data_IF_583260285330
#
_entry.id   IF_583260285330
#
_cell.length_a   1.000
_cell.length_b   1.000
_cell.length_c   1.000
_cell.angle_alpha   90.00
_cell.angle_beta   90.00
_cell.angle_gamma   90.00
#
_symmetry.space_group_name_H-M   'P 1'
#
loop_
_entity.id
_entity.type
_entity.pdbx_description
1 polymer ?
#
# COMPACT_ATOMS: atom_id res chain seq x y z
N UNK A 1 60.98 33.49 18.65
CA UNK A 1 61.25 34.89 17.90
C UNK A 1 60.79 34.92 16.16
N UNK A 2 60.26 33.86 16.00
CA UNK A 2 60.19 33.14 14.86
C UNK A 2 58.23 33.87 14.64
N UNK A 3 57.95 34.25 15.34
CA UNK A 3 55.93 34.52 15.01
C UNK A 3 56.03 35.68 14.69
N UNK A 4 56.73 36.71 14.55
CA UNK A 4 57.31 37.46 13.49
C UNK A 4 57.40 37.78 12.47
N UNK A 5 57.74 36.93 12.14
CA UNK A 5 58.07 36.59 10.63
C UNK A 5 57.24 35.76 9.79
N UNK A 6 55.44 35.13 10.26
CA UNK A 6 54.63 35.07 9.82
C UNK A 6 53.92 35.71 9.28
N UNK A 7 53.78 35.64 7.59
CA UNK A 7 52.79 36.42 7.06
C UNK A 7 51.65 35.98 7.43
N UNK A 8 50.73 36.08 8.53
CA UNK A 8 49.47 35.35 8.17
C UNK A 8 48.42 36.67 8.20
N UNK A 9 47.18 36.27 7.34
CA UNK A 9 46.02 37.40 7.02
C UNK A 9 45.94 38.06 8.67
N UNK A 10 45.43 39.07 8.51
CA UNK A 10 44.67 39.78 9.37
C UNK A 10 43.34 40.11 9.13
N UNK A 11 42.47 38.91 9.71
CA UNK A 11 40.98 39.07 9.61
C UNK A 11 40.10 39.08 10.82
N UNK A 12 38.57 39.63 11.09
CA UNK A 12 38.12 39.63 12.09
C UNK A 12 37.45 38.19 12.04
N UNK A 13 37.68 37.19 10.63
CA UNK A 13 37.41 35.85 10.57
C UNK A 13 37.93 34.72 11.52
N UNK A 14 37.42 34.40 12.30
CA UNK A 14 38.14 33.18 13.27
C UNK A 14 39.11 32.45 12.28
N UNK A 15 40.36 31.63 12.64
CA UNK A 15 41.05 31.29 12.52
C UNK A 15 40.42 29.58 12.59
N UNK A 16 40.28 29.12 13.47
CA UNK A 16 39.32 28.07 14.37
C UNK A 16 37.96 27.47 13.70
N UNK A 17 37.61 26.88 12.97
CA UNK A 17 35.90 26.24 12.96
C UNK A 17 35.63 25.63 14.45
N UNK A 18 34.56 26.52 14.91
CA UNK A 18 34.09 25.95 15.89
C UNK A 18 32.29 25.53 15.68
N UNK A 19 31.98 24.99 14.88
CA UNK A 19 30.49 24.82 14.26
C UNK A 19 29.31 24.71 15.09
N UNK A 20 29.74 23.95 16.27
CA UNK A 20 29.28 23.49 17.58
C UNK A 20 28.29 25.35 18.23
N UNK A 21 29.62 26.08 18.21
CA UNK A 21 29.38 27.54 19.31
C UNK A 21 28.89 28.25 17.93
N UNK A 22 29.54 28.27 16.79
CA UNK A 22 29.19 29.62 15.81
C UNK A 22 27.60 29.48 15.55
N UNK A 23 27.34 28.11 14.96
CA UNK A 23 26.25 27.58 13.84
C UNK A 23 25.06 28.47 14.70
N UNK A 24 24.91 28.22 15.93
CA UNK A 24 23.57 28.62 16.56
C UNK A 24 22.96 30.23 15.99
N UNK A 25 24.48 31.19 16.32
CA UNK A 25 24.42 32.24 15.63
C UNK A 25 24.35 32.76 14.54
N UNK A 26 24.65 31.86 13.77
CA UNK A 26 24.75 32.23 12.28
C UNK A 26 23.55 31.63 11.49
N UNK A 27 22.98 30.32 12.12
CA UNK A 27 21.30 29.96 11.68
C UNK A 27 20.45 31.17 11.61
N UNK A 28 20.01 31.59 12.30
CA UNK A 28 18.66 32.68 12.36
C UNK A 28 18.76 33.86 10.94
N UNK A 29 20.17 34.31 10.66
CA UNK A 29 20.62 35.14 9.71
C UNK A 29 21.00 34.44 8.71
N UNK A 30 20.93 33.61 8.22
CA UNK A 30 20.96 32.32 7.06
C UNK A 30 20.21 31.66 6.78
N UNK A 31 18.96 31.79 7.64
CA UNK A 31 17.42 31.43 7.70
C UNK A 31 16.10 32.31 7.57
N UNK A 32 15.85 32.65 8.78
CA UNK A 32 14.63 33.30 9.36
C UNK A 32 14.82 34.63 8.60
N UNK A 33 15.75 35.38 9.00
CA UNK A 33 15.85 36.55 8.63
C UNK A 33 16.49 37.00 7.41
N UNK A 34 17.29 35.76 6.82
CA UNK A 34 17.11 36.32 5.76
C UNK A 34 15.80 36.31 4.75
N UNK A 35 15.15 35.04 5.26
CA UNK A 35 13.92 34.72 4.03
C UNK A 35 12.70 36.25 4.25
N UNK A 36 13.06 36.60 5.68
CA UNK A 36 11.96 37.61 5.97
C UNK A 36 12.95 38.78 4.77
N UNK A 37 13.95 39.14 4.77
CA UNK A 37 14.53 40.24 4.47
C UNK A 37 14.44 39.94 2.68
N UNK A 38 14.78 38.99 2.25
CA UNK A 38 14.40 38.67 0.99
C UNK A 38 12.63 38.96 0.73
N UNK A 39 11.98 38.75 1.63
CA UNK A 39 10.51 39.02 1.18
C UNK A 39 9.95 40.38 1.41
N UNK A 40 10.52 41.07 2.19
CA UNK A 40 10.19 42.50 2.21
C UNK A 40 11.00 43.51 1.10
N UNK A 41 11.93 43.11 0.70
CA UNK A 41 13.18 44.24 0.19
C UNK A 41 12.69 43.72 -1.14
N UNK A 42 12.08 42.15 -2.08
CA UNK A 42 12.36 42.11 -3.45
C UNK A 42 10.86 41.85 -3.63
N UNK A 43 10.80 42.46 -5.18
CA UNK A 43 9.46 42.53 -5.74
C UNK A 43 8.84 41.16 -6.19
N UNK A 44 7.51 40.77 -5.85
CA UNK A 44 6.92 39.51 -6.44
C UNK A 44 6.89 39.65 -7.93
N UNK A 45 6.81 41.11 -8.48
CA UNK A 45 6.08 40.96 -9.77
C UNK A 45 7.01 40.89 -11.02
N UNK A 46 7.23 39.89 -11.37
CA UNK A 46 7.98 39.18 -12.90
C UNK A 46 8.77 38.80 -12.56
N UNK A 47 9.58 38.45 -11.00
CA UNK A 47 10.83 37.73 -10.17
C UNK A 47 10.86 37.20 -9.35
N UNK A 48 9.57 36.32 -9.07
CA UNK A 48 9.47 35.49 -7.84
C UNK A 48 9.82 33.73 -8.54
N UNK A 49 10.54 33.25 -7.55
CA UNK A 49 10.72 31.70 -7.68
C UNK A 49 9.81 30.85 -6.57
N UNK A 50 8.66 30.49 -7.00
CA UNK A 50 7.52 29.67 -5.75
C UNK A 50 8.23 28.19 -6.04
N UNK A 51 8.90 27.36 -5.14
CA UNK A 51 8.76 26.11 -4.90
C UNK A 51 7.78 25.50 -3.91
N UNK A 52 7.18 24.71 -4.52
CA UNK A 52 6.18 24.03 -2.94
C UNK A 52 6.82 22.82 -3.03
N UNK A 53 6.80 22.93 -1.52
CA UNK A 53 7.00 21.72 -0.68
C UNK A 53 6.32 20.82 -0.44
N UNK A 54 6.70 19.53 -1.13
CA UNK A 54 6.08 18.31 -0.24
C UNK A 54 6.41 18.01 1.66
N UNK A 55 5.41 18.18 2.22
CA UNK A 55 5.11 18.23 3.44
C UNK A 55 5.47 16.95 4.12
N UNK A 56 6.45 16.48 4.90
CA UNK A 56 6.48 15.57 5.95
C UNK A 56 5.35 15.34 6.48
N UNK A 57 5.33 13.90 6.54
CA UNK A 57 3.84 13.38 7.78
C UNK A 57 4.59 13.78 9.33
N UNK A 58 3.59 14.60 10.12
CA UNK A 58 3.99 14.87 11.56
C UNK A 58 3.78 13.34 12.42
N UNK A 59 4.39 12.20 11.99
CA UNK A 59 4.00 11.66 12.99
C UNK A 59 5.05 10.49 13.67
N UNK A 60 6.53 11.29 13.21
CA UNK A 60 7.83 11.02 14.02
C UNK A 60 9.16 12.16 13.91
N UNK A 61 10.22 11.51 14.06
CA UNK A 61 11.49 11.99 13.73
C UNK A 61 11.43 12.21 12.63
N UNK A 62 12.86 13.29 11.96
CA UNK A 62 13.25 13.36 10.89
C UNK A 62 14.21 12.29 10.30
N UNK A 63 14.64 11.29 9.11
CA UNK A 63 15.66 10.50 8.80
C UNK A 63 16.12 11.29 7.50
N UNK A 64 17.48 10.83 7.32
CA UNK A 64 17.97 11.08 6.40
C UNK A 64 17.57 11.56 4.64
N UNK A 65 16.47 10.65 4.30
CA UNK A 65 15.82 11.13 3.34
C UNK A 65 15.26 12.39 3.31
N UNK A 66 14.34 13.17 4.41
CA UNK A 66 14.38 14.20 4.66
C UNK A 66 15.36 15.14 4.60
N UNK A 67 16.35 15.23 5.42
CA UNK A 67 17.67 15.91 5.29
C UNK A 67 17.63 16.03 3.52
N UNK A 68 17.72 14.70 2.79
CA UNK A 68 18.34 14.57 1.53
C UNK A 68 17.73 15.62 0.84
N UNK A 69 15.80 15.13 0.99
CA UNK A 69 15.18 15.89 0.17
C UNK A 69 15.23 17.58 0.38
N UNK A 70 15.34 18.05 1.77
CA UNK A 70 15.22 19.42 2.01
C UNK A 70 16.81 20.46 1.85
N UNK A 71 17.95 19.60 1.45
CA UNK A 71 18.53 20.10 1.60
C UNK A 71 19.04 20.22 -0.32
N UNK A 72 18.47 19.41 -0.90
CA UNK A 72 18.08 19.53 -2.82
C UNK A 72 17.29 20.85 -2.62
N UNK A 73 16.17 21.00 -2.27
CA UNK A 73 15.12 22.34 -2.31
C UNK A 73 16.12 23.89 -1.87
N UNK A 74 16.50 23.05 -0.62
CA UNK A 74 17.11 24.81 0.20
C UNK A 74 18.62 24.92 -1.35
N UNK A 75 19.25 24.11 -1.66
CA UNK A 75 19.99 24.58 -2.73
C UNK A 75 19.48 25.41 -3.70
N UNK A 76 18.61 24.74 -4.59
CA UNK A 76 17.88 25.57 -5.12
C UNK A 76 17.31 26.89 -5.39
N UNK A 77 17.40 27.00 -3.72
CA UNK A 77 16.37 28.20 -3.28
C UNK A 77 17.11 29.23 -3.05
N UNK A 78 18.19 28.84 -2.95
CA UNK A 78 19.72 29.54 -2.33
C UNK A 78 20.28 30.19 -4.12
N UNK A 79 20.34 29.59 -4.88
CA UNK A 79 20.42 29.31 -6.02
C UNK A 79 19.75 30.35 -6.75
N UNK A 80 18.70 30.39 -6.57
CA UNK A 80 17.40 31.42 -7.37
C UNK A 80 17.49 32.88 -6.40
N UNK A 81 17.74 32.75 -5.55
CA UNK A 81 18.46 33.67 -4.51
C UNK A 81 19.58 34.89 -4.70
N UNK A 82 20.56 33.77 -5.24
CA UNK A 82 21.76 34.05 -5.76
C UNK A 82 21.59 35.24 -6.94
N UNK A 83 20.60 34.51 -7.87
CA UNK A 83 20.29 35.04 -9.07
C UNK A 83 19.55 36.49 -8.86
N UNK A 84 19.32 37.06 -7.64
CA UNK A 84 18.41 38.16 -7.54
C UNK A 84 16.74 37.71 -7.69
N UNK A 85 16.53 36.54 -7.28
CA UNK A 85 14.83 36.48 -7.32
C UNK A 85 14.09 36.28 -6.00
N UNK A 86 13.01 36.97 -6.24
CA UNK A 86 12.02 36.89 -4.81
C UNK A 86 11.76 35.07 -4.46
N UNK A 87 12.26 34.36 -3.46
CA UNK A 87 11.79 32.83 -3.14
C UNK A 87 10.27 32.88 -2.31
N UNK A 88 9.49 32.27 -2.46
CA UNK A 88 8.22 31.71 -2.29
C UNK A 88 8.34 30.55 -1.96
N UNK A 89 9.13 30.13 -0.61
CA UNK A 89 8.89 28.38 -0.03
C UNK A 89 8.03 28.97 0.97
N UNK A 90 7.34 27.79 1.15
CA UNK A 90 6.72 27.70 2.71
C UNK A 90 6.65 26.17 2.50
N UNK A 91 7.33 25.78 3.86
CA UNK A 91 7.67 24.50 4.18
C UNK A 91 5.96 24.13 4.70
N UNK A 92 5.49 23.04 4.82
CA UNK A 92 4.52 22.42 5.54
C UNK A 92 4.67 20.80 6.61
N UNK A 93 3.59 20.46 7.19
CA UNK A 93 3.28 19.44 7.93
C UNK A 93 2.14 18.54 7.50
N UNK A 94 2.24 17.56 7.07
CA UNK A 94 1.16 16.49 6.56
C UNK A 94 0.17 15.59 7.78
N UNK A 95 -0.45 16.40 8.46
CA UNK A 95 -1.29 16.13 9.35
C UNK A 95 -2.68 14.91 9.51
N UNK A 96 -2.92 14.34 8.64
CA UNK A 96 -4.11 13.23 8.76
C UNK A 96 -2.80 12.03 8.08
N UNK A 97 -3.92 10.82 8.12
CA UNK A 97 -3.66 9.42 7.93
C UNK A 97 -3.85 8.14 9.24
N UNK A 98 -3.50 7.31 8.74
CA UNK A 98 -3.62 6.12 9.64
C UNK A 98 -2.41 6.51 10.44
N UNK A 99 -1.21 6.67 9.77
CA UNK A 99 0.05 6.39 10.28
C UNK A 99 0.50 7.21 12.00
N UNK A 100 -0.32 8.92 11.76
CA UNK A 100 -0.77 9.38 13.17
C UNK A 100 -1.71 8.94 13.76
N UNK A 101 -3.12 8.37 13.38
CA UNK A 101 -3.81 7.75 14.22
C UNK A 101 -2.88 6.27 14.89
N UNK A 102 -2.34 5.81 14.44
CA UNK A 102 -1.72 4.34 15.15
C UNK A 102 -1.13 4.70 16.06
N UNK A 103 0.21 5.69 15.98
CA UNK A 103 1.17 6.66 16.59
C UNK A 103 0.38 6.84 18.16
N UNK A 104 -0.56 7.67 17.58
CA UNK A 104 -1.71 8.33 18.72
C UNK A 104 -2.60 7.10 19.46
N UNK A 105 -2.92 6.19 18.97
CA UNK A 105 -3.21 5.14 19.98
C UNK A 105 -2.27 4.25 20.40
N UNK A 106 -1.42 4.16 20.36
CA UNK A 106 -0.47 3.12 20.70
C UNK A 106 -0.57 3.40 22.47
N UNK A 107 -0.88 2.00 23.03
CA UNK A 107 -1.24 1.57 23.98
C UNK A 107 -2.62 1.78 24.82
N UNK A 108 -3.99 2.08 23.56
CA UNK A 108 -4.96 1.86 24.04
C UNK A 108 -5.52 1.25 22.78
N UNK A 109 -7.00 0.66 22.99
CA UNK A 109 -8.05 0.12 22.16
C UNK A 109 -8.44 1.20 21.30
N UNK A 110 -8.47 1.06 20.37
CA UNK A 110 -9.60 1.90 19.54
C UNK A 110 -11.04 1.98 19.96
N UNK A 111 -10.98 0.98 20.36
CA UNK A 111 -12.57 0.68 20.29
C UNK A 111 -13.08 1.29 21.85
N UNK A 112 -12.08 1.92 22.98
CA UNK A 112 -12.15 2.42 23.97
C UNK A 112 -12.36 4.26 24.13
N UNK A 113 -12.04 4.46 22.80
CA UNK A 113 -12.18 5.89 22.41
C UNK A 113 -13.52 6.20 21.55
N UNK A 114 -13.82 7.49 21.29
CA UNK A 114 -15.30 8.52 21.10
C UNK A 114 -14.26 8.50 19.57
N UNK A 115 -14.70 8.55 18.47
CA UNK A 115 -13.95 8.97 17.33
C UNK A 115 -13.60 10.70 17.18
N UNK A 116 -14.34 11.33 18.32
CA UNK A 116 -13.75 12.98 18.57
C UNK A 116 -12.58 12.88 19.38
N UNK A 117 -11.96 11.78 20.30
CA UNK A 117 -11.06 11.46 21.44
C UNK A 117 -10.00 11.23 20.24
N UNK A 118 -9.84 10.49 19.36
CA UNK A 118 -9.03 10.00 18.46
C UNK A 118 -8.40 11.27 17.87
N UNK A 119 -9.62 11.85 17.31
CA UNK A 119 -8.80 13.18 16.42
C UNK A 119 -7.86 13.91 17.24
N UNK A 120 -8.45 14.25 18.59
CA UNK A 120 -8.39 14.89 19.26
C UNK A 120 -6.40 14.40 19.95
N UNK A 121 -6.40 13.68 20.34
CA UNK A 121 -4.89 12.69 19.64
C UNK A 121 -4.41 12.95 18.80
N UNK A 122 -4.94 12.43 17.88
CA UNK A 122 -3.68 12.64 16.58
C UNK A 122 -3.66 13.93 16.55
N UNK A 123 -4.34 15.29 16.48
CA UNK A 123 -4.10 16.32 16.28
C UNK A 123 -2.81 16.81 17.38
N UNK A 124 -3.09 16.91 18.49
CA UNK A 124 -2.14 16.71 19.34
C UNK A 124 -0.75 15.68 18.91
N UNK A 125 -0.64 15.06 18.57
CA UNK A 125 0.71 13.71 18.30
C UNK A 125 1.04 15.01 16.88
N UNK A 126 0.32 15.02 16.06
CA UNK A 126 0.56 15.98 14.73
C UNK A 126 1.22 17.66 15.13
N UNK A 127 0.93 18.26 15.91
CA UNK A 127 1.14 19.48 16.40
C UNK A 127 2.96 19.27 16.91
N UNK A 128 2.97 18.21 17.94
CA UNK A 128 4.46 18.01 18.72
C UNK A 128 5.08 17.67 17.58
N UNK A 129 4.66 16.71 16.77
CA UNK A 129 5.66 16.26 15.83
C UNK A 129 6.29 17.17 14.80
N UNK A 130 5.33 18.53 14.42
CA UNK A 130 5.73 19.74 13.10
C UNK A 130 6.55 20.55 13.95
N UNK A 131 5.90 20.98 15.60
CA UNK A 131 7.55 21.91 16.15
C UNK A 131 8.83 20.74 16.63
N UNK A 132 8.79 19.60 16.64
CA UNK A 132 10.37 19.06 16.90
C UNK A 132 11.01 18.86 15.55
N UNK A 133 9.79 18.63 14.20
CA UNK A 133 10.49 18.86 12.84
C UNK A 133 11.06 19.72 12.49
N UNK A 134 10.63 21.46 12.40
CA UNK A 134 10.89 22.46 12.50
C UNK A 134 11.83 22.62 13.17
N UNK A 135 11.99 22.95 14.20
CA UNK A 135 13.17 23.12 15.00
C UNK A 135 14.63 21.87 14.53
N UNK A 136 14.51 20.65 13.54
CA UNK A 136 15.51 20.25 13.25
C UNK A 136 15.50 20.95 11.68
N UNK A 137 14.63 21.29 10.77
CA UNK A 137 14.87 22.06 9.81
C UNK A 137 15.73 23.16 9.58
N UNK A 138 15.54 23.95 10.82
CA UNK A 138 15.80 25.12 10.97
C UNK A 138 17.18 24.95 11.20
N UNK A 139 17.72 23.67 12.36
CA UNK A 139 18.63 23.26 12.63
C UNK A 139 19.37 22.88 11.67
N UNK A 140 18.88 22.42 10.49
CA UNK A 140 19.84 21.51 9.40
C UNK A 140 19.91 23.24 8.19
N UNK A 141 19.66 24.50 8.86
CA UNK A 141 19.83 25.61 8.30
C UNK A 141 18.85 25.69 6.75
N UNK A 142 17.85 25.67 6.75
CA UNK A 142 17.28 25.57 5.91
C UNK A 142 15.89 26.56 5.69
N UNK A 143 16.58 27.23 4.19
CA UNK A 143 15.96 28.65 4.09
C UNK A 143 14.01 28.86 4.20
N UNK A 144 13.88 29.39 4.88
CA UNK A 144 12.51 29.40 5.75
C UNK A 144 12.22 30.56 6.48
N UNK A 145 10.98 31.00 6.53
CA UNK A 145 10.27 31.58 8.28
C UNK A 145 10.41 30.44 8.89
N UNK A 146 10.46 30.37 9.79
CA UNK A 146 10.72 29.22 10.87
C UNK A 146 9.76 29.67 12.35
N UNK A 147 9.71 31.07 12.49
CA UNK A 147 8.85 31.79 13.54
C UNK A 147 7.49 31.92 13.21
N UNK A 148 6.93 30.56 13.84
CA UNK A 148 5.14 30.44 13.10
C UNK A 148 4.49 29.97 14.33
N UNK A 149 3.45 30.29 15.21
CA UNK A 149 2.59 29.94 15.92
C UNK A 149 2.26 28.39 15.40
N UNK A 150 2.53 28.05 16.56
CA UNK A 150 1.89 26.12 16.81
C UNK A 150 0.22 26.17 16.03
N UNK A 151 -0.68 27.12 15.97
CA UNK A 151 -1.92 27.13 15.96
C UNK A 151 -2.57 27.63 15.01
N UNK A 152 -2.07 28.62 14.35
CA UNK A 152 -2.47 29.18 13.43
C UNK A 152 -1.74 29.46 12.16
N UNK A 153 -2.64 29.87 10.99
CA UNK A 153 -1.28 29.63 9.93
C UNK A 153 -1.89 31.10 9.41
N UNK A 154 -0.36 31.62 9.56
CA UNK A 154 -0.20 32.92 9.54
C UNK A 154 0.55 33.09 8.08
N UNK A 155 0.67 32.23 7.00
CA UNK A 155 1.59 32.58 5.57
C UNK A 155 2.75 31.43 6.08
N UNK A 156 3.66 31.32 6.95
CA UNK A 156 5.10 30.56 7.22
C UNK A 156 4.64 29.58 7.16
N UNK A 157 4.10 28.39 7.45
CA UNK A 157 4.00 26.95 8.21
C UNK A 157 2.71 26.38 7.30
N UNK A 158 2.13 25.89 6.77
CA UNK A 158 0.93 25.33 6.85
C UNK A 158 0.64 24.14 7.33
N UNK A 159 -0.37 23.66 7.34
CA UNK A 159 -0.74 22.61 8.23
C UNK A 159 -1.92 22.44 7.33
N UNK A 160 -1.86 20.73 7.04
CA UNK A 160 -2.80 20.06 6.21
C UNK A 160 -4.23 19.92 7.32
N UNK A 161 -3.91 19.71 8.78
CA UNK A 161 -5.26 20.05 9.48
C UNK A 161 -5.73 21.62 10.02
N UNK A 162 -5.25 22.49 9.30
CA UNK A 162 -5.91 23.83 9.60
C UNK A 162 -7.16 23.74 8.94
N UNK A 163 -7.90 24.56 9.26
CA UNK A 163 -9.14 25.15 8.67
C UNK A 163 -9.50 25.55 7.08
N UNK A 164 -8.43 26.31 6.96
CA UNK A 164 -8.25 26.91 5.63
C UNK A 164 -7.88 26.30 4.69
N UNK A 165 -6.75 25.18 5.20
CA UNK A 165 -6.58 24.27 4.06
C UNK A 165 -7.45 23.27 3.87
N UNK A 166 -8.25 22.55 4.53
CA UNK A 166 -9.20 22.35 4.28
C UNK A 166 -10.55 22.57 3.93
N UNK A 167 -10.98 24.04 4.61
CA UNK A 167 -11.71 24.45 3.47
C UNK A 167 -11.42 24.56 2.02
N UNK A 168 -10.19 25.05 1.88
CA UNK A 168 -9.83 24.68 0.33
C UNK A 168 -9.93 23.83 -0.51
N UNK A 169 -9.17 22.62 0.47
CA UNK A 169 -9.38 21.34 -0.27
C UNK A 169 -10.80 20.82 -0.74
N UNK A 170 -11.76 21.42 0.29
CA UNK A 170 -13.22 20.62 -0.22
C UNK A 170 -14.02 21.75 -1.14
N UNK A 171 -13.12 22.81 -1.35
CA UNK A 171 -13.67 23.54 -2.47
C UNK A 171 -13.18 23.46 -3.85
N UNK A 172 -12.01 23.02 -4.09
CA UNK A 172 -11.73 22.11 -5.31
C UNK A 172 -12.11 21.16 -5.59
N UNK A 173 -12.56 19.98 -4.15
CA UNK A 173 -13.43 18.98 -4.22
C UNK A 173 -14.16 19.29 -5.16
N UNK A 174 -15.10 20.13 -4.52
CA UNK A 174 -16.90 20.62 -5.02
C UNK A 174 -16.82 21.19 -6.53
N UNK A 175 -15.77 21.60 -6.92
CA UNK A 175 -15.44 21.82 -8.41
C UNK A 175 -15.16 20.46 -9.30
N UNK A 176 -14.71 19.48 -8.79
CA UNK A 176 -14.51 18.63 -9.19
C UNK A 176 -15.82 17.96 -9.23
N UNK A 177 -16.54 17.67 -8.65
CA UNK A 177 -17.67 17.04 -8.13
C UNK A 177 -18.89 17.93 -9.56
N UNK A 178 -18.76 19.37 -9.83
CA UNK A 178 -19.53 19.86 -10.96
C UNK A 178 -19.02 19.90 -12.22
N UNK A 179 -17.70 19.32 -12.32
CA UNK A 179 -17.20 19.09 -13.46
C UNK A 179 -17.80 17.71 -13.78
N UNK A 180 -18.06 16.77 -12.87
CA UNK A 180 -18.51 15.18 -13.31
C UNK A 180 -16.88 14.39 -13.11
N UNK A 181 -15.91 15.17 -12.88
CA UNK A 181 -14.91 14.02 -12.96
C UNK A 181 -14.91 13.36 -11.78
N UNK A 182 -15.31 13.47 -10.62
CA UNK A 182 -15.93 12.71 -9.29
C UNK A 182 -17.49 12.25 -9.54
N UNK A 183 -17.36 10.69 -8.79
CA UNK A 183 -18.86 10.11 -9.02
C UNK A 183 -18.96 9.16 -8.00
N UNK A 184 -19.98 8.36 -7.12
CA UNK A 184 -19.96 7.53 -6.30
C UNK A 184 -19.91 6.75 -7.43
N UNK A 185 -18.94 5.54 -7.16
CA UNK A 185 -19.30 4.27 -7.20
C UNK A 185 -18.80 2.97 -6.34
N UNK A 186 -18.93 2.01 -6.74
CA UNK A 186 -18.17 0.69 -5.88
C UNK A 186 -17.19 -0.15 -6.52
N UNK A 187 -16.22 -0.06 -5.43
CA UNK A 187 -14.76 -0.92 -6.10
C UNK A 187 -14.48 -1.54 -5.32
N UNK A 188 -14.22 -2.60 -5.49
CA UNK A 188 -13.45 -3.89 -4.13
C UNK A 188 -11.91 -3.24 -3.95
N UNK A 189 -12.14 -3.31 -2.66
CA UNK A 189 -10.50 -2.44 -2.14
C UNK A 189 -10.10 -3.31 -1.39
N UNK A 190 -8.61 -2.83 -0.82
CA UNK A 190 -7.91 -3.71 0.43
C UNK A 190 -8.61 -2.94 1.40
N UNK A 191 -8.54 -4.21 2.71
CA UNK A 191 -9.14 -3.99 3.90
C UNK A 191 -8.24 -4.41 5.08
N UNK A 192 -8.14 -3.02 5.91
CA UNK A 192 -7.60 -4.28 7.54
C UNK A 192 -8.00 -3.92 8.74
N UNK A 193 -8.72 -5.55 9.04
CA UNK A 193 -9.27 -6.04 9.47
C UNK A 193 -8.99 -5.27 11.04
N UNK A 194 -7.99 -5.26 11.19
CA UNK A 194 -7.13 -5.00 12.86
C UNK A 194 -7.69 -3.30 12.95
N UNK A 195 -7.08 -2.74 11.34
CA UNK A 195 -7.24 -1.08 11.29
C UNK A 195 -8.65 -0.42 11.24
N UNK A 196 -9.59 -1.38 10.80
CA UNK A 196 -11.07 -1.75 10.75
C UNK A 196 -11.00 -0.28 9.45
N UNK A 197 -10.06 -0.24 8.46
CA UNK A 197 -9.48 0.90 7.43
C UNK A 197 -9.44 0.30 5.72
N UNK A 198 -10.32 0.82 4.81
CA UNK A 198 -9.16 0.71 3.63
C UNK A 198 -8.02 1.05 3.57
N UNK A 199 -7.18 0.55 2.91
CA UNK A 199 -5.91 0.89 2.20
C UNK A 199 -5.65 0.82 1.25
N UNK A 200 -4.63 2.23 0.59
CA UNK A 200 -4.40 2.20 -1.27
C UNK A 200 -3.07 1.47 -0.88
N UNK A 201 -3.26 0.87 -2.42
CA UNK A 201 -2.19 -0.32 -2.84
C UNK A 201 -0.64 0.68 -2.44
N UNK A 202 -0.34 1.73 -2.04
CA UNK A 202 0.86 2.00 -1.50
C UNK A 202 1.11 1.88 -0.13
N UNK A 203 0.39 1.82 0.53
CA UNK A 203 0.14 1.35 2.17
C UNK A 203 0.16 -0.16 2.34
N UNK A 204 0.42 -1.09 0.98
CA UNK A 204 0.43 -2.43 1.00
C UNK A 204 1.74 -2.71 1.21
N UNK A 205 2.22 -3.97 2.74
CA UNK A 205 3.33 -4.64 2.59
C UNK A 205 3.17 -5.99 2.20
N UNK A 206 3.67 -6.88 1.69
CA UNK A 206 3.60 -7.87 0.87
C UNK A 206 5.01 -9.19 1.61
N UNK A 207 4.57 -10.38 2.14
CA UNK A 207 5.31 -10.89 2.39
C UNK A 207 4.84 -12.15 2.08
N UNK A 208 5.53 -13.38 2.36
CA UNK A 208 5.41 -15.09 1.46
C UNK A 208 4.37 -15.87 3.23
N UNK A 209 3.89 -16.16 2.47
CA UNK A 209 2.59 -16.20 3.64
C UNK A 209 2.27 -18.12 3.42
N UNK A 210 2.57 -19.06 4.05
CA UNK A 210 1.75 -20.33 3.42
C UNK A 210 0.62 -20.49 3.90
N UNK A 211 -0.36 -20.75 2.73
CA UNK A 211 -1.96 -20.83 3.46
C UNK A 211 -2.19 -22.80 2.61
N UNK A 212 -3.32 -22.45 3.44
CA UNK A 212 -4.21 -23.88 3.18
C UNK A 212 -4.86 -23.88 1.61
N UNK A 213 -4.37 -24.77 1.20
CA UNK A 213 -5.23 -24.83 -0.45
C UNK A 213 -6.08 -26.45 -0.69
N UNK A 214 -7.23 -26.42 -0.84
CA UNK A 214 -8.38 -26.75 -0.86
C UNK A 214 -8.78 -28.01 -2.44
N UNK A 215 -9.06 -28.63 -2.81
CA UNK A 215 -9.80 -29.30 -3.95
C UNK A 215 -11.29 -29.41 -3.77
N UNK A 216 -12.05 -29.15 -4.24
CA UNK A 216 -13.46 -29.63 -4.47
C UNK A 216 -13.95 -29.82 -5.27
N UNK A 217 -14.61 -30.45 -5.44
CA UNK A 217 -16.17 -31.22 -5.71
C UNK A 217 -17.13 -30.58 -6.47
N UNK A 218 -17.56 -30.26 -7.07
CA UNK A 218 -18.91 -29.29 -7.30
C UNK A 218 -20.01 -30.13 -8.53
N UNK A 219 -20.89 -30.79 -7.71
CA UNK A 219 -21.83 -31.93 -8.88
C UNK A 219 -22.56 -31.03 -10.23
N UNK A 220 -22.38 -31.64 -11.55
CA UNK A 220 -23.06 -31.21 -12.56
C UNK A 220 -23.85 -31.86 -12.76
N UNK A 221 -25.04 -31.36 -13.17
CA UNK A 221 -26.41 -31.46 -13.71
C UNK A 221 -27.00 -31.49 -15.25
N UNK A 222 -26.31 -33.02 -15.25
CA UNK A 222 -26.59 -33.01 -17.00
C UNK A 222 -27.62 -33.43 -17.46
N UNK A 223 -28.23 -32.58 -18.36
CA UNK A 223 -29.66 -32.15 -19.05
C UNK A 223 -29.75 -33.26 -20.17
N UNK A 224 -29.43 -34.07 -20.72
CA UNK A 224 -29.07 -35.32 -21.68
C UNK A 224 -28.93 -34.52 -23.06
N UNK A 225 -28.22 -33.45 -23.01
CA UNK A 225 -28.13 -32.91 -24.89
C UNK A 225 -26.57 -32.32 -25.01
N UNK A 226 -25.53 -32.06 -23.65
CA UNK A 226 -24.67 -31.58 -24.33
C UNK A 226 -23.47 -32.82 -24.51
N UNK A 227 -21.92 -31.98 -24.91
CA UNK A 227 -21.04 -33.13 -25.21
C UNK A 227 -20.17 -33.41 -24.31
N UNK A 228 -20.60 -33.05 -23.05
CA UNK A 228 -20.09 -33.49 -21.88
C UNK A 228 -20.83 -34.44 -21.05
N UNK A 229 -22.12 -34.76 -21.23
CA UNK A 229 -23.09 -35.54 -21.00
C UNK A 229 -22.66 -36.93 -22.30
N UNK A 230 -22.21 -36.62 -23.36
CA UNK A 230 -22.21 -37.59 -24.44
C UNK A 230 -21.23 -38.46 -24.07
N UNK A 231 -19.82 -37.86 -23.56
CA UNK A 231 -18.42 -37.98 -23.38
C UNK A 231 -18.15 -39.02 -21.92
N UNK A 232 -19.43 -38.48 -21.14
CA UNK A 232 -19.49 -39.16 -19.79
C UNK A 232 -20.28 -40.40 -19.52
N UNK A 233 -21.07 -40.29 -20.59
CA UNK A 233 -21.88 -41.66 -20.89
C UNK A 233 -21.62 -42.61 -21.66
N UNK A 234 -20.73 -42.50 -22.80
CA UNK A 234 -19.74 -43.27 -23.53
C UNK A 234 -18.91 -44.46 -22.68
N UNK A 235 -18.81 -44.04 -21.29
CA UNK A 235 -17.31 -44.95 -20.48
C UNK A 235 -18.28 -45.82 -20.37
N UNK A 236 -17.80 -47.10 -20.85
CA UNK A 236 -17.80 -48.68 -20.46
C UNK A 236 -18.23 -48.91 -18.91
N UNK A 237 -17.29 -48.39 -18.26
CA UNK A 237 -17.56 -48.59 -16.86
C UNK A 237 -18.35 -47.65 -16.08
N UNK A 238 -19.21 -47.04 -17.12
CA UNK A 238 -20.02 -46.25 -16.15
C UNK A 238 -21.30 -46.74 -15.51
N UNK A 239 -22.00 -46.76 -14.24
CA UNK A 239 -23.06 -47.36 -13.49
C UNK A 239 -24.19 -46.00 -13.39
N UNK A 240 -25.29 -46.81 -13.38
CA UNK A 240 -26.24 -46.17 -12.81
C UNK A 240 -26.17 -44.97 -11.58
N UNK A 241 -25.29 -45.44 -10.83
CA UNK A 241 -24.90 -44.50 -9.05
C UNK A 241 -23.81 -43.32 -9.95
N UNK A 242 -23.17 -43.55 -10.96
CA UNK A 242 -22.17 -42.39 -11.08
C UNK A 242 -22.43 -41.62 -11.02
N UNK A 243 -21.66 -40.72 -10.41
CA UNK A 243 -21.37 -38.93 -10.73
C UNK A 243 -20.63 -38.04 -11.07
N UNK A 244 -20.59 -37.73 -11.95
CA UNK A 244 -20.08 -36.44 -12.49
C UNK A 244 -20.02 -35.18 -12.17
N UNK A 245 -18.42 -35.05 -11.41
CA UNK A 245 -18.23 -33.39 -10.56
C UNK A 245 -17.11 -32.43 -11.65
N UNK A 246 -17.03 -31.11 -10.92
CA UNK A 246 -15.70 -30.49 -11.31
C UNK A 246 -15.12 -30.09 -10.41
N UNK A 247 -13.94 -30.75 -10.76
CA UNK A 247 -13.08 -30.06 -9.67
C UNK A 247 -12.35 -29.15 -9.96
N UNK A 248 -12.05 -28.50 -8.81
CA UNK A 248 -11.67 -26.96 -8.59
C UNK A 248 -10.71 -27.03 -7.25
N UNK A 249 -9.74 -26.04 -7.99
CA UNK A 249 -9.00 -25.91 -6.85
C UNK A 249 -8.77 -24.25 -5.79
N UNK A 250 -8.52 -23.78 -4.94
CA UNK A 250 -8.38 -23.44 -4.51
C UNK A 250 -7.90 -23.19 -3.30
N UNK A 251 -6.97 -21.46 -3.08
CA UNK A 251 -6.42 -20.84 -2.04
C UNK A 251 -6.78 -20.62 -0.90
N UNK A 252 -8.32 -19.99 -1.14
CA UNK A 252 -9.54 -18.83 -1.07
C UNK A 252 -10.56 -19.94 -0.21
N UNK A 253 -10.34 -21.17 0.52
CA UNK A 253 -11.56 -21.74 1.13
C UNK A 253 -12.81 -21.07 1.43
N UNK A 254 -12.61 -19.69 2.21
CA UNK A 254 -13.62 -19.10 2.42
C UNK A 254 -14.27 -18.06 1.42
N UNK A 255 -14.41 -18.13 0.48
CA UNK A 255 -15.18 -18.35 -0.89
C UNK A 255 -15.91 -18.97 -1.02
N UNK A 256 -15.20 -19.82 -1.21
CA UNK A 256 -17.20 -20.93 -1.45
C UNK A 256 -18.36 -20.73 -1.02
N UNK A 257 -18.41 -20.06 0.33
CA UNK A 257 -20.01 -19.97 0.66
C UNK A 257 -21.02 -19.39 -0.16
N UNK A 258 -20.03 -18.14 -0.64
CA UNK A 258 -20.16 -17.50 -1.75
C UNK A 258 -20.42 -17.22 -3.43
N UNK A 259 -19.91 -18.97 -3.31
CA UNK A 259 -19.70 -19.56 -5.20
C UNK A 259 -21.38 -19.62 -5.54
N UNK A 260 -21.01 -19.01 -6.63
CA UNK A 260 -22.72 -18.83 -7.55
C UNK A 260 -22.46 -19.49 -8.57
N UNK A 261 -21.52 -19.87 -9.09
CA UNK A 261 -21.00 -20.15 -10.85
C UNK A 261 -19.66 -20.89 -11.26
N UNK A 262 -19.26 -21.94 -12.22
CA UNK A 262 -18.30 -21.90 -12.01
C UNK A 262 -18.17 -21.67 -13.70
N UNK A 263 -16.82 -20.71 -13.98
CA UNK A 263 -16.44 -20.28 -15.38
C UNK A 263 -15.77 -21.39 -16.00
N UNK A 264 -15.64 -21.64 -17.41
CA UNK A 264 -14.41 -22.72 -17.61
C UNK A 264 -13.68 -21.55 -19.29
N UNK A 265 -13.04 -21.73 -19.44
CA UNK A 265 -12.26 -21.34 -20.80
C UNK A 265 -12.69 -21.46 -22.01
N UNK A 266 -13.34 -20.94 -22.98
CA UNK A 266 -14.02 -22.07 -24.12
C UNK A 266 -13.12 -22.80 -25.27
N UNK A 267 -11.66 -21.99 -24.66
CA UNK A 267 -10.44 -22.91 -25.94
C UNK A 267 -9.81 -23.94 -25.15
N UNK A 268 -9.54 -23.84 -23.85
CA UNK A 268 -9.04 -25.03 -23.30
C UNK A 268 -9.56 -25.82 -23.27
N UNK A 269 -8.93 -27.18 -23.01
CA UNK A 269 -9.16 -28.73 -23.33
C UNK A 269 -9.14 -29.20 -21.62
N UNK A 270 -10.36 -29.97 -21.57
CA UNK A 270 -10.78 -30.21 -20.39
C UNK A 270 -11.37 -31.86 -20.40
N UNK A 271 -10.14 -32.62 -19.53
CA UNK A 271 -10.77 -34.10 -19.27
C UNK A 271 -11.70 -34.64 -18.55
N UNK A 272 -12.40 -36.04 -18.97
CA UNK A 272 -13.21 -36.15 -18.04
C UNK A 272 -12.47 -37.52 -17.58
N UNK A 273 -12.37 -37.78 -16.29
CA UNK A 273 -11.33 -39.04 -15.53
C UNK A 273 -12.19 -39.49 -14.62
N UNK A 274 -12.06 -40.74 -14.80
CA UNK A 274 -13.18 -41.47 -13.67
C UNK A 274 -11.64 -42.22 -12.65
N UNK A 275 -11.89 -41.64 -11.71
CA UNK A 275 -11.63 -42.52 -10.51
C UNK A 275 -11.34 -43.54 -10.40
N UNK A 276 -10.26 -44.93 -9.74
CA UNK A 276 -9.73 -45.90 -10.72
C UNK A 276 -10.48 -46.61 -8.34
N UNK A 277 -11.64 -47.62 -9.10
CA UNK A 277 -12.52 -47.81 -7.63
C UNK A 277 -11.46 -48.53 -6.76
N UNK A 278 -12.03 -48.50 -5.70
CA UNK A 278 -11.13 -49.50 -4.63
C UNK A 278 -12.35 -50.52 -3.93
N UNK A 279 -13.02 -50.95 -5.19
CA UNK A 279 -14.04 -52.10 -4.89
C UNK A 279 -15.09 -52.10 -4.56
N UNK A 280 -16.20 -50.66 -4.77
CA UNK A 280 -17.33 -50.95 -4.44
C UNK A 280 -18.55 -50.66 -5.13
N UNK A 281 -18.04 -50.29 -6.54
CA UNK A 281 -18.99 -50.38 -8.25
C UNK A 281 -19.11 -49.05 -8.21
N UNK A 282 -19.20 -48.19 -7.56
CA UNK A 282 -19.62 -46.74 -7.56
C UNK A 282 -18.41 -45.56 -8.29
N UNK A 283 -18.52 -45.56 -9.69
CA UNK A 283 -16.80 -44.64 -10.11
C UNK A 283 -17.55 -43.37 -10.14
N UNK A 284 -16.84 -42.85 -9.62
CA UNK A 284 -16.88 -41.24 -9.71
C UNK A 284 -16.21 -40.51 -10.61
N UNK A 285 -16.84 -39.37 -11.56
CA UNK A 285 -16.00 -38.70 -12.78
C UNK A 285 -15.81 -37.33 -11.85
N UNK A 286 -15.13 -36.62 -12.83
CA UNK A 286 -14.84 -35.41 -12.47
C UNK A 286 -14.11 -34.93 -14.21
N UNK A 287 -14.49 -33.23 -13.57
CA UNK A 287 -14.02 -32.61 -14.91
C UNK A 287 -12.96 -31.59 -14.76
N UNK A 288 -11.64 -31.83 -15.70
CA UNK A 288 -10.46 -31.28 -14.76
C UNK A 288 -9.68 -30.82 -15.87
N UNK A 289 -8.82 -29.75 -15.64
CA UNK A 289 -8.18 -29.02 -17.05
C UNK A 289 -7.13 -29.77 -17.45
N UNK A 290 -6.95 -30.02 -18.79
CA UNK A 290 -6.33 -31.28 -19.26
C UNK A 290 -5.03 -30.88 -18.82
N UNK A 291 -4.64 -29.74 -19.11
CA UNK A 291 -3.13 -29.15 -18.78
C UNK A 291 -2.93 -29.28 -17.20
N UNK A 292 -3.85 -29.59 -15.85
CA UNK A 292 -3.52 -29.16 -14.99
C UNK A 292 -4.01 -31.15 -14.34
N UNK A 293 -4.10 -32.20 -15.19
CA UNK A 293 -3.76 -33.29 -14.66
C UNK A 293 -3.02 -33.93 -13.86
N UNK A 294 -1.43 -33.32 -14.48
CA UNK A 294 -0.30 -34.24 -13.95
C UNK A 294 -0.23 -33.24 -12.26
N UNK A 295 -1.01 -32.10 -12.33
CA UNK A 295 -0.50 -31.36 -11.03
C UNK A 295 -1.45 -31.52 -9.76
N UNK A 296 -2.87 -31.92 -10.48
CA UNK A 296 -4.13 -32.56 -9.83
C UNK A 296 -3.18 -34.18 -9.13
N UNK A 297 -3.22 -34.89 -10.07
CA UNK A 297 -2.53 -36.28 -9.36
C UNK A 297 -1.45 -36.49 -8.86
N UNK A 298 -0.77 -35.48 -8.88
CA UNK A 298 0.58 -35.59 -7.48
C UNK A 298 0.08 -35.09 -6.37
N UNK A 299 -0.75 -33.51 -6.53
CA UNK A 299 -1.21 -33.59 -5.70
C UNK A 299 -1.92 -34.10 -4.44
N UNK A 300 -2.86 -34.71 -4.79
CA UNK A 300 -4.07 -35.97 -4.51
C UNK A 300 -3.28 -36.79 -4.01
N UNK A 301 -1.85 -37.11 -4.57
CA UNK A 301 -1.09 -38.53 -4.30
C UNK A 301 -0.92 -38.75 -2.96
N UNK A 302 -0.15 -37.32 -2.52
CA UNK A 302 0.40 -37.01 -1.17
C UNK A 302 -0.79 -36.41 0.06
N UNK A 303 -1.73 -36.64 -0.15
CA UNK A 303 -2.92 -36.38 1.10
C UNK A 303 -2.71 -38.25 1.59
N UNK A 304 -2.41 -38.16 2.30
CA UNK A 304 -2.62 -38.91 3.92
C UNK A 304 -3.10 -38.84 4.88
N UNK A 305 -3.91 -39.10 4.88
CA UNK A 305 -4.92 -38.83 6.87
C UNK A 305 -4.39 -39.92 7.38
N UNK A 306 -3.64 -38.85 8.80
CA UNK A 306 -2.88 -39.85 9.86
C UNK A 306 -3.60 -40.60 10.83
N UNK A 307 -5.23 -40.24 10.49
CA UNK A 307 -5.87 -41.03 10.91
C UNK A 307 -7.15 -41.96 10.36
N UNK A 308 -7.03 -42.17 8.98
CA UNK A 308 -7.67 -43.27 8.14
C UNK A 308 -9.11 -43.06 8.01
N UNK A 309 -9.83 -41.62 7.96
CA UNK A 309 -11.10 -41.62 8.03
C UNK A 309 -10.89 -40.25 6.95
N UNK A 310 -11.55 -40.35 5.65
CA UNK A 310 -12.18 -39.42 4.92
C UNK A 310 -11.36 -38.32 3.75
N UNK A 311 -10.20 -39.15 3.38
CA UNK A 311 -9.29 -38.26 2.25
C UNK A 311 -9.47 -39.23 0.93
N UNK A 312 -9.70 -38.97 -0.02
CA UNK A 312 -8.86 -39.33 -1.33
C UNK A 312 -7.69 -40.71 -1.15
N UNK A 313 -8.11 -41.96 -0.84
CA UNK A 313 -7.89 -43.23 -0.63
C UNK A 313 -6.98 -43.33 -2.23
N UNK A 314 -5.39 -43.93 -1.83
CA UNK A 314 -4.99 -44.25 -2.93
C UNK A 314 -4.59 -45.33 -2.76
N UNK A 315 -4.83 -46.68 -3.80
CA UNK A 315 -3.93 -47.50 -3.48
C UNK A 315 -2.36 -48.07 -4.50
N UNK A 316 -1.80 -48.49 -4.04
CA UNK A 316 -0.77 -48.88 -5.05
C UNK A 316 -0.97 -49.84 -6.08
N UNK A 317 -1.28 -49.89 -6.90
CA UNK A 317 -1.06 -50.68 -8.16
C UNK A 317 -0.70 -49.58 -9.35
N UNK A 318 -0.11 -49.79 -9.82
CA UNK A 318 0.16 -48.47 -11.20
C UNK A 318 0.30 -47.62 -11.16
N UNK A 319 0.48 -46.72 -10.12
CA UNK A 319 0.95 -44.66 -10.42
C UNK A 319 -0.22 -43.63 -10.88
N UNK A 320 -1.54 -44.23 -11.12
CA UNK A 320 -2.02 -43.76 -11.41
C UNK A 320 -3.63 -43.51 -10.61
N UNK A 321 -3.90 -42.35 -9.95
CA UNK A 321 -5.04 -42.00 -9.88
C UNK A 321 -6.35 -41.82 -10.71
N UNK A 322 -6.29 -41.14 -11.96
CA UNK A 322 -7.38 -41.60 -13.11
C UNK A 322 -7.02 -41.91 -14.53
N UNK A 323 -8.11 -42.56 -14.30
CA UNK A 323 -8.42 -42.87 -16.01
C UNK A 323 -9.02 -41.78 -16.57
N UNK A 324 -8.28 -40.91 -18.38
CA UNK A 324 -9.04 -40.53 -18.97
C UNK A 324 -10.26 -41.22 -19.40
N UNK A 325 -11.22 -40.40 -19.55
CA UNK A 325 -12.60 -41.11 -20.79
C UNK A 325 -12.25 -40.40 -21.54
N UNK A 326 -12.51 -39.49 -21.67
CA UNK A 326 -12.51 -38.12 -22.84
C UNK A 326 -11.89 -36.89 -22.81
N UNK A 327 -12.18 -35.97 -23.50
CA UNK A 327 -11.51 -34.50 -23.95
C UNK A 327 -12.92 -33.88 -24.76
N UNK A 328 -12.66 -33.01 -24.06
CA UNK A 328 -13.58 -31.63 -24.76
C UNK A 328 -13.11 -30.02 -24.41
N UNK A 329 -13.85 -29.40 -25.40
CA UNK A 329 -13.20 -27.62 -25.06
C UNK A 329 -14.46 -27.54 -24.19
N UNK A 330 -13.94 -26.16 -23.93
CA UNK A 330 -14.71 -25.06 -22.65
C UNK A 330 -15.74 -24.69 -23.09
N UNK A 331 -15.87 -24.66 -24.43
CA UNK A 331 -16.79 -24.47 -25.48
C UNK A 331 -18.43 -25.36 -25.85
N UNK A 332 -17.54 -26.70 -25.70
CA UNK A 332 -18.27 -27.70 -25.72
C UNK A 332 -19.54 -28.05 -24.16
#
# INVERSE_FOLDING_TARGET
>A
MLEHTLNLPKTLFPMRANAAKREPHLIPRTTTELYRWQQSSRSSEGNSFVLHDGPPYANGDLHIGHLLNKTLKDIINRYQLLKGKRIDYIPGGDCHGLPIELKALQGSLRTDLSPTDIRKRARACASEAIARQSADFERWGVLADWDFSADDYDGAFYKTMSKEYEAAQLEVFREMILKNIVYRGRKPVYWSPSSRTALAEAELEYADRVSESVFISFPLKCTGTSLLEKVWTDDPKRSSSSSLSALVWTTTPWTIPANMALCVHPEFEYSIVRRRDDGDGNSSHFLVATKLLRSVHEALRDVHDENGQGGFFITETDGHLFNVVGTLTGAD
#
